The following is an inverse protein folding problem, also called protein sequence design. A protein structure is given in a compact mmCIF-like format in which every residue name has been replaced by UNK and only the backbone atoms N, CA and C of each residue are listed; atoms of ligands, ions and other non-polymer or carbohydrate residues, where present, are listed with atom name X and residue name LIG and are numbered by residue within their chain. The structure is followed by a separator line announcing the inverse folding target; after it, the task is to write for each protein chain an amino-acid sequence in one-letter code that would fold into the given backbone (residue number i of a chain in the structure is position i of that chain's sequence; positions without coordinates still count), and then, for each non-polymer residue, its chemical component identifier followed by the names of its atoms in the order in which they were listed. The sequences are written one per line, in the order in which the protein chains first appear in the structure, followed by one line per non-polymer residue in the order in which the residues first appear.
data_IF_236532714509
#
_entry.id   IF_236532714509
#
_cell.length_a   1.000
_cell.length_b   1.000
_cell.length_c   1.000
_cell.angle_alpha   90.00
_cell.angle_beta   90.00
_cell.angle_gamma   90.00
#
_symmetry.space_group_name_H-M   'P 1'
#
loop_
_entity.id
_entity.type
_entity.pdbx_description
1 polymer ?
#
# COMPACT_ATOMS: atom_id res chain seq x y z
N UNK A 1 -32.47 -12.46 -59.96
CA UNK A 1 -31.04 -11.25 -59.61
C UNK A 1 -31.30 -11.21 -58.37
N UNK A 2 -30.51 -11.25 -56.53
CA UNK A 2 -30.82 -10.97 -55.52
C UNK A 2 -29.95 -9.80 -55.43
N UNK A 3 -30.75 -8.04 -55.16
CA UNK A 3 -29.66 -7.08 -54.91
C UNK A 3 -29.06 -7.23 -53.51
N UNK A 4 -27.93 -7.72 -53.21
CA UNK A 4 -27.00 -7.42 -52.49
C UNK A 4 -26.98 -5.79 -52.11
N UNK A 5 -27.74 -5.89 -50.72
CA UNK A 5 -27.50 -4.73 -50.15
C UNK A 5 -26.10 -4.98 -49.18
N UNK A 6 -25.42 -4.25 -49.36
CA UNK A 6 -24.30 -4.26 -49.22
C UNK A 6 -24.54 -3.21 -47.48
N UNK A 7 -24.68 -4.26 -46.50
CA UNK A 7 -24.61 -3.76 -45.07
C UNK A 7 -22.94 -2.61 -44.79
N UNK A 8 -23.18 -1.57 -45.22
CA UNK A 8 -22.08 -0.66 -44.61
C UNK A 8 -22.07 -1.07 -43.11
N UNK A 9 -21.30 -1.71 -42.40
CA UNK A 9 -20.90 -1.44 -41.61
C UNK A 9 -20.17 -0.69 -40.76
N UNK A 10 -21.05 0.35 -39.40
CA UNK A 10 -20.51 1.48 -38.66
C UNK A 10 -18.43 1.25 -38.38
N UNK A 11 -17.70 2.04 -39.46
CA UNK A 11 -16.45 2.33 -39.26
C UNK A 11 -16.00 3.11 -37.87
N UNK A 12 -16.61 2.74 -36.49
CA UNK A 12 -16.33 3.22 -35.65
C UNK A 12 -14.56 3.60 -35.70
N UNK A 13 -14.12 4.32 -36.67
CA UNK A 13 -12.64 4.79 -36.37
C UNK A 13 -12.59 5.61 -35.00
N UNK A 14 -12.29 5.32 -34.14
CA UNK A 14 -12.37 6.08 -32.55
C UNK A 14 -10.48 6.37 -32.73
N UNK A 15 -10.42 7.59 -33.37
CA UNK A 15 -8.76 8.00 -33.56
C UNK A 15 -8.17 7.90 -32.26
N UNK A 16 -6.79 7.22 -32.40
CA UNK A 16 -5.48 6.99 -31.06
C UNK A 16 -5.72 8.40 -30.52
N UNK A 17 -6.75 7.69 -29.33
CA UNK A 17 -6.81 9.06 -28.45
C UNK A 17 -5.59 9.20 -27.68
N UNK A 18 -4.76 10.25 -27.75
CA UNK A 18 -3.47 11.08 -27.39
C UNK A 18 -3.43 10.01 -25.79
N UNK A 19 -2.18 9.59 -25.41
CA UNK A 19 -1.76 9.21 -24.30
C UNK A 19 -2.07 10.03 -23.07
N UNK A 20 -1.74 11.43 -23.55
CA UNK A 20 -1.84 12.79 -22.68
C UNK A 20 -3.36 12.37 -22.10
N UNK A 21 -4.35 12.46 -22.84
CA UNK A 21 -5.85 12.19 -22.76
C UNK A 21 -5.88 10.91 -21.46
N UNK A 22 -5.68 10.05 -21.69
CA UNK A 22 -5.73 8.93 -20.76
C UNK A 22 -4.90 9.06 -19.35
N UNK A 23 -3.66 9.93 -19.47
CA UNK A 23 -3.30 10.15 -18.10
C UNK A 23 -4.14 11.23 -17.68
N UNK A 24 -4.42 12.14 -17.94
CA UNK A 24 -5.45 12.88 -17.39
C UNK A 24 -6.73 12.31 -16.71
N UNK A 25 -7.43 11.47 -17.67
CA UNK A 25 -8.33 10.99 -16.99
C UNK A 25 -8.53 9.66 -15.63
N UNK A 26 -6.31 9.09 -15.94
CA UNK A 26 -6.44 8.50 -14.83
C UNK A 26 -6.03 9.56 -13.57
N UNK A 27 -5.84 10.68 -14.19
CA UNK A 27 -5.89 11.67 -12.62
C UNK A 27 -6.55 12.42 -12.00
N UNK A 28 -8.19 12.51 -12.71
CA UNK A 28 -9.22 12.86 -12.45
C UNK A 28 -9.89 11.16 -11.66
N UNK A 29 -9.35 10.20 -12.28
CA UNK A 29 -9.94 8.92 -11.30
C UNK A 29 -9.38 8.51 -10.25
N UNK A 30 -8.30 9.34 -9.70
CA UNK A 30 -7.49 9.81 -8.31
C UNK A 30 -8.61 10.02 -7.54
N UNK A 31 -9.49 10.98 -7.75
CA UNK A 31 -10.89 11.34 -7.15
C UNK A 31 -11.46 9.84 -6.29
N UNK A 32 -11.26 9.37 -5.78
CA UNK A 32 -12.15 7.96 -4.92
C UNK A 32 -12.08 7.82 -3.54
N UNK A 33 -12.98 7.01 -3.59
CA UNK A 33 -13.39 6.67 -1.91
C UNK A 33 -11.97 5.89 -1.19
N UNK A 34 -11.12 4.98 -2.65
CA UNK A 34 -9.68 4.34 -1.98
C UNK A 34 -8.87 5.37 -1.51
N UNK A 35 -8.86 6.46 -2.36
CA UNK A 35 -7.55 7.89 -2.24
C UNK A 35 -7.77 8.37 -0.62
N UNK A 36 -8.86 8.45 -0.86
CA UNK A 36 -9.61 9.23 0.79
C UNK A 36 -9.11 8.10 2.06
N UNK A 37 -9.01 7.00 1.67
CA UNK A 37 -9.01 5.76 2.68
C UNK A 37 -6.93 6.27 3.14
N UNK A 38 -6.49 6.60 1.90
CA UNK A 38 -4.98 5.92 2.24
C UNK A 38 -4.69 7.19 2.21
N UNK A 39 -5.36 8.70 2.05
CA UNK A 39 -4.95 10.06 2.83
C UNK A 39 -4.77 9.81 4.21
N UNK A 40 -6.35 9.47 4.80
CA UNK A 40 -6.54 9.32 6.02
C UNK A 40 -5.29 8.62 6.95
N UNK A 41 -5.17 7.61 6.26
CA UNK A 41 -3.85 6.38 6.95
C UNK A 41 -2.54 7.28 7.04
N UNK A 42 -2.11 7.87 5.61
CA UNK A 42 -1.01 9.14 5.89
C UNK A 42 -0.84 9.82 6.56
N UNK A 43 -2.22 10.51 6.91
CA UNK A 43 -2.63 11.95 7.53
C UNK A 43 -2.21 11.15 9.06
N UNK A 44 -2.36 10.35 10.06
CA UNK A 44 -2.12 9.33 10.90
C UNK A 44 -0.69 9.03 10.84
N UNK A 45 -0.11 8.75 9.87
CA UNK A 45 1.51 8.33 9.79
C UNK A 45 2.00 9.64 9.71
N UNK A 46 1.47 11.17 9.30
CA UNK A 46 2.37 11.95 9.36
C UNK A 46 2.42 12.61 11.05
N UNK A 47 0.99 12.48 12.27
CA UNK A 47 1.69 12.17 13.52
C UNK A 47 2.44 11.59 14.38
N UNK A 48 2.40 10.16 13.75
CA UNK A 48 3.48 8.98 14.05
C UNK A 48 4.86 9.43 14.03
N UNK A 49 5.07 9.98 12.61
CA UNK A 49 6.20 10.68 12.55
C UNK A 49 7.12 11.64 13.10
N UNK A 50 5.91 12.70 13.52
CA UNK A 50 6.05 13.92 13.93
C UNK A 50 6.76 13.28 15.71
N UNK A 51 5.59 12.46 16.10
CA UNK A 51 5.87 12.12 17.41
C UNK A 51 7.15 11.16 17.74
N UNK A 52 7.35 10.34 16.46
CA UNK A 52 8.62 9.59 16.55
C UNK A 52 10.15 10.77 16.33
N UNK A 53 9.88 11.99 16.04
CA UNK A 53 10.86 13.12 16.12
C UNK A 53 11.49 12.96 14.79
N UNK A 54 10.68 12.68 13.78
CA UNK A 54 11.48 12.44 12.37
C UNK A 54 11.02 13.66 12.20
N UNK A 55 12.27 14.73 10.97
CA UNK A 55 11.91 15.42 10.41
C UNK A 55 11.12 15.86 9.01
N UNK A 56 10.29 16.76 8.68
CA UNK A 56 9.56 17.04 7.56
C UNK A 56 10.01 16.29 6.45
N UNK A 57 11.54 16.30 5.91
CA UNK A 57 12.28 15.90 4.87
C UNK A 57 12.02 14.34 4.90
N UNK A 58 12.63 13.67 6.25
CA UNK A 58 12.84 12.64 6.02
C UNK A 58 11.40 11.83 6.01
N UNK A 59 9.93 12.62 6.87
CA UNK A 59 8.78 12.30 6.54
C UNK A 59 8.29 12.09 4.97
N UNK A 60 8.95 13.00 4.29
CA UNK A 60 8.30 13.31 2.82
C UNK A 60 9.09 12.22 1.95
N UNK A 61 10.40 12.07 2.26
CA UNK A 61 11.10 11.43 1.97
C UNK A 61 10.34 9.86 1.65
N UNK A 62 10.68 9.25 2.93
CA UNK A 62 9.90 7.86 3.37
C UNK A 62 8.25 7.83 2.66
N UNK A 63 8.07 8.86 2.86
CA UNK A 63 6.30 8.90 1.91
C UNK A 63 6.32 8.65 0.95
N UNK A 64 7.60 9.36 -0.22
CA UNK A 64 7.42 9.51 -1.45
C UNK A 64 8.08 7.95 -2.18
N UNK A 65 8.85 7.60 -1.29
CA UNK A 65 9.93 6.23 -1.56
C UNK A 65 9.28 4.81 -1.20
N UNK A 66 8.24 4.83 0.27
CA UNK A 66 8.12 3.47 0.99
C UNK A 66 6.31 3.91 0.85
N UNK A 67 5.76 3.40 -0.46
CA UNK A 67 4.44 3.44 -0.38
C UNK A 67 3.07 2.09 0.61
N UNK A 68 3.97 1.54 1.20
CA UNK A 68 3.59 0.48 2.00
C UNK A 68 3.59 1.21 3.42
N UNK A 69 2.38 1.55 3.71
CA UNK A 69 2.17 1.69 5.31
C UNK A 69 2.50 1.14 6.50
N UNK A 70 2.65 -0.10 6.22
CA UNK A 70 3.10 -0.95 7.19
C UNK A 70 4.40 -0.84 7.31
N UNK A 71 5.20 -1.02 6.27
CA UNK A 71 6.81 -0.95 6.31
C UNK A 71 6.98 -0.15 6.58
N UNK A 72 6.84 1.46 6.34
CA UNK A 72 6.83 2.95 6.42
C UNK A 72 7.23 3.43 7.93
N UNK A 73 5.24 2.32 8.47
CA UNK A 73 5.33 2.47 10.14
C UNK A 73 6.71 1.91 10.86
N UNK A 74 7.03 0.45 10.18
CA UNK A 74 8.18 -0.78 10.85
C UNK A 74 9.63 0.14 10.73
N UNK A 75 9.68 1.08 9.41
CA UNK A 75 10.98 2.19 9.36
C UNK A 75 11.03 2.91 10.12
N UNK A 76 9.75 3.89 10.58
CA UNK A 76 10.49 4.90 11.77
C UNK A 76 10.12 3.89 12.85
N UNK A 77 9.92 2.90 13.16
CA UNK A 77 9.96 2.19 14.71
C UNK A 77 11.42 1.48 14.66
N UNK A 78 12.42 1.57 13.87
CA UNK A 78 13.25 1.08 13.64
C UNK A 78 14.41 2.30 13.78
N UNK A 79 14.10 3.43 13.17
CA UNK A 79 15.07 4.70 13.47
C UNK A 79 14.84 5.14 14.65
N UNK A 80 13.71 5.36 15.34
CA UNK A 80 13.26 5.81 16.54
C UNK A 80 14.34 4.74 17.53
N UNK A 81 14.20 3.53 17.63
CA UNK A 81 14.78 2.91 18.71
C UNK A 81 16.16 2.16 18.31
N UNK A 82 16.71 2.89 17.20
CA UNK A 82 18.15 3.11 17.06
C UNK A 82 18.96 1.44 16.16
N UNK A 83 17.99 0.80 15.93
CA UNK A 83 18.27 -0.45 15.09
C UNK A 83 18.93 -0.13 13.94
N UNK A 84 20.18 -1.46 13.99
CA UNK A 84 21.00 -1.28 12.57
C UNK A 84 20.26 -1.55 11.59
N UNK A 85 21.08 -0.66 10.17
CA UNK A 85 20.30 -0.58 9.20
C UNK A 85 19.94 -2.26 8.02
N UNK A 86 20.84 -2.97 8.64
CA UNK A 86 20.22 -4.78 8.25
C UNK A 86 19.12 -5.32 8.68
N UNK A 87 18.91 -5.36 9.99
CA UNK A 87 17.55 -5.58 10.42
C UNK A 87 16.50 -4.69 9.98
N UNK A 88 17.04 -3.44 9.87
CA UNK A 88 15.41 -2.75 9.85
C UNK A 88 15.42 -3.03 7.99
N UNK A 89 16.26 -2.75 6.93
CA UNK A 89 16.19 -3.35 5.58
C UNK A 89 15.37 -4.35 5.65
N UNK A 90 15.61 -5.64 6.76
CA UNK A 90 15.36 -7.15 6.32
C UNK A 90 13.69 -7.05 6.91
N UNK A 91 13.48 -6.54 8.11
CA UNK A 91 11.94 -6.01 8.17
C UNK A 91 11.10 -5.37 7.16
N UNK A 92 11.22 -4.09 6.56
CA UNK A 92 10.93 -3.63 5.72
C UNK A 92 10.79 -4.09 4.56
N UNK A 93 11.59 -5.40 4.16
CA UNK A 93 11.63 -6.10 2.72
C UNK A 93 10.52 -7.25 3.28
N UNK A 94 10.28 -7.97 4.41
CA UNK A 94 9.18 -8.64 5.00
C UNK A 94 8.17 -8.50 4.68
N UNK A 95 7.86 -6.84 5.19
CA UNK A 95 6.87 -5.90 5.18
C UNK A 95 6.12 -5.70 3.71
N UNK A 96 7.25 -5.68 2.97
CA UNK A 96 6.67 -5.39 1.41
C UNK A 96 6.40 -6.40 1.00
N UNK A 97 7.46 -7.43 0.70
CA UNK A 97 7.40 -8.95 0.35
C UNK A 97 5.58 -9.32 0.09
N UNK A 98 4.71 -8.75 0.54
CA UNK A 98 3.21 -8.64 0.34
C UNK A 98 2.74 -7.98 -0.77
N UNK A 99 3.44 -7.08 -1.89
CA UNK A 99 3.07 -6.38 -2.36
C UNK A 99 3.38 -6.95 -3.81
N UNK A 100 4.33 -7.61 -4.22
CA UNK A 100 4.94 -8.91 -4.87
C UNK A 100 3.68 -9.79 -5.86
N UNK A 101 2.69 -10.16 -5.07
CA UNK A 101 1.84 -10.78 -6.11
C UNK A 101 0.88 -9.77 -7.08
N UNK A 102 0.38 -8.39 -6.08
CA UNK A 102 0.10 -7.44 -6.83
C UNK A 102 0.59 -7.01 -7.97
N UNK A 103 1.92 -6.65 -7.83
CA UNK A 103 2.75 -6.16 -9.04
C UNK A 103 2.42 -7.07 -10.03
N UNK A 104 3.32 -8.45 -9.64
CA UNK A 104 2.79 -9.71 -11.01
C UNK A 104 2.00 -9.95 -11.52
N UNK A 105 0.42 -9.47 -10.82
CA UNK A 105 -0.55 -9.58 -11.28
C UNK A 105 -1.04 -8.30 -12.17
N UNK A 106 -0.62 -7.27 -11.73
CA UNK A 106 -0.94 -5.73 -12.32
C UNK A 106 -0.18 -5.57 -13.64
N UNK A 107 1.09 -5.91 -13.73
CA UNK A 107 2.21 -5.51 -14.80
C UNK A 107 1.71 -6.30 -15.90
N UNK A 108 1.45 -7.78 -16.40
CA UNK A 108 1.29 -8.00 -17.77
C UNK A 108 0.00 -7.51 -18.06
N UNK A 109 -0.95 -6.72 -17.19
CA UNK A 109 -2.42 -6.33 -17.58
C UNK A 109 -2.16 -4.83 -17.98
N UNK A 110 -1.54 -3.71 -17.64
CA UNK A 110 -0.61 -2.39 -18.70
C UNK A 110 0.49 -2.70 -19.49
N UNK A 111 1.11 -4.13 -20.16
CA UNK A 111 2.18 -4.18 -20.57
C UNK A 111 1.39 -4.55 -22.20
N UNK A 112 1.75 -4.11 -23.30
CA UNK A 112 1.55 -4.12 -24.48
C UNK A 112 2.61 -4.63 -25.02
N UNK A 113 3.18 -5.85 -25.98
CA UNK A 113 3.93 -6.26 -26.50
C UNK A 113 4.61 -5.44 -27.47
N UNK A 114 6.07 -5.06 -27.49
CA UNK A 114 6.58 -3.88 -28.67
C UNK A 114 6.27 -3.10 -28.70
N UNK A 115 5.08 -2.51 -27.50
CA UNK A 115 4.80 -0.90 -27.50
C UNK A 115 5.51 -0.46 -26.14
N UNK A 116 5.54 -1.69 -25.03
CA UNK A 116 5.84 -0.73 -24.00
C UNK A 116 7.14 -1.21 -23.78
N UNK A 117 7.97 -0.06 -23.15
CA UNK A 117 9.66 -0.34 -22.46
C UNK A 117 9.39 -0.60 -20.97
N UNK A 118 10.92 -1.10 -20.99
CA UNK A 118 11.26 -1.87 -19.13
C UNK A 118 11.09 -0.54 -18.67
N UNK A 119 11.62 0.26 -18.70
CA UNK A 119 11.74 1.55 -17.60
C UNK A 119 10.74 1.56 -17.43
N UNK A 120 9.29 2.21 -18.25
CA UNK A 120 8.38 2.64 -17.78
C UNK A 120 7.39 1.19 -16.79
N UNK A 121 7.45 0.13 -17.35
CA UNK A 121 7.10 -1.17 -16.31
C UNK A 121 7.99 -0.82 -14.62
N UNK A 122 8.98 -0.34 -14.38
CA UNK A 122 9.71 -0.03 -13.59
C UNK A 122 8.71 1.28 -12.88
N UNK A 123 8.80 2.20 -13.56
CA UNK A 123 8.20 3.17 -13.13
C UNK A 123 6.70 3.49 -12.48
N UNK A 124 6.54 2.50 -13.22
CA UNK A 124 4.76 1.83 -12.69
C UNK A 124 4.84 1.22 -11.44
N UNK A 125 5.78 0.33 -11.51
CA UNK A 125 6.04 -0.77 -10.33
C UNK A 125 6.34 0.45 -9.14
N UNK A 126 6.27 1.16 -9.10
CA UNK A 126 7.18 1.79 -8.14
C UNK A 126 5.31 2.78 -7.48
N UNK A 127 4.14 2.78 -7.80
CA UNK A 127 2.68 3.15 -7.76
C UNK A 127 2.10 2.14 -7.30
N UNK A 128 2.39 1.07 -7.20
CA UNK A 128 1.73 -0.59 -7.00
C UNK A 128 1.34 -0.19 -5.55
N UNK A 129 0.43 0.00 -5.06
CA UNK A 129 0.13 -0.28 -3.74
C UNK A 129 -1.60 -0.96 -3.64
N UNK A 130 -1.84 -1.46 -2.88
CA UNK A 130 -3.54 -1.95 -2.91
C UNK A 130 -4.17 -1.26 -3.14
N UNK A 131 -4.10 0.48 -2.90
CA UNK A 131 -5.31 1.07 -3.71
C UNK A 131 -5.10 1.29 -5.18
N UNK A 132 -4.20 1.50 -5.74
CA UNK A 132 -3.56 1.70 -7.19
C UNK A 132 -3.93 0.09 -7.81
N UNK A 133 -3.77 -0.68 -6.83
CA UNK A 133 -3.83 -2.43 -7.70
C UNK A 133 -5.52 -2.85 -7.72
N UNK A 134 -6.51 -2.11 -6.24
CA UNK A 134 -7.82 -2.77 -6.38
C UNK A 134 -8.45 -1.92 -7.77
N UNK A 135 -7.96 -0.65 -8.22
CA UNK A 135 -8.84 0.49 -9.22
C UNK A 135 -8.30 0.10 -10.27
N UNK A 136 -7.19 -0.12 -10.71
CA UNK A 136 -6.15 -0.95 -11.49
C UNK A 136 -7.43 -2.27 -12.18
N UNK A 137 -7.47 -3.09 -11.07
CA UNK A 137 -7.69 -4.29 -11.48
C UNK A 137 -9.38 -4.25 -11.90
N UNK A 138 -10.04 -3.28 -11.31
CA UNK A 138 -11.64 -3.15 -11.53
C UNK A 138 -11.97 -2.27 -13.04
N UNK A 139 -10.87 -1.23 -12.86
CA UNK A 139 -11.40 -0.31 -14.06
C UNK A 139 -10.22 -0.45 -15.48
N UNK A 140 -9.26 -0.91 -15.47
CA UNK A 140 -8.29 -1.33 -16.60
C UNK A 140 -8.85 -2.26 -17.36
N UNK A 141 -9.41 -3.17 -17.32
CA UNK A 141 -9.98 -4.61 -18.29
C UNK A 141 -10.81 -3.59 -18.99
N UNK A 142 -11.47 -2.41 -18.90
CA UNK A 142 -12.43 -1.69 -19.60
C UNK A 142 -11.73 -0.61 -20.30
N UNK A 143 -10.60 -0.09 -20.34
CA UNK A 143 -9.89 0.42 -21.33
C UNK A 143 -9.23 -0.36 -22.47
N UNK A 144 -9.16 0.26 -23.75
CA UNK A 144 -8.28 0.20 -24.43
C UNK A 144 -6.84 -0.62 -23.81
N UNK A 145 -6.06 -1.43 -24.54
CA UNK A 145 -4.96 -1.84 -24.35
C UNK A 145 -3.87 -1.00 -24.10
N UNK A 146 -4.03 -0.02 -24.82
CA UNK A 146 -2.99 1.14 -25.50
C UNK A 146 -2.85 2.61 -24.63
N UNK A 147 -4.33 2.19 -24.05
CA UNK A 147 -4.73 3.74 -22.85
C UNK A 147 -4.46 3.07 -21.37
N UNK A 148 -4.19 2.01 -21.08
CA UNK A 148 -4.20 1.00 -19.89
C UNK A 148 -3.02 2.04 -19.08
N UNK A 149 -1.83 1.75 -19.89
CA UNK A 149 -0.39 2.43 -19.05
C UNK A 149 -0.27 3.71 -18.71
N UNK A 150 -0.61 4.35 -19.66
CA UNK A 150 -0.66 5.89 -19.71
C UNK A 150 -2.03 6.48 -18.77
N UNK A 151 -3.07 5.73 -18.80
CA UNK A 151 -3.98 5.72 -17.41
C UNK A 151 -3.64 5.38 -16.04
N UNK A 152 -2.76 4.24 -15.73
CA UNK A 152 -2.74 3.63 -14.98
C UNK A 152 -1.30 4.70 -14.17
N UNK A 153 -0.29 5.00 -15.02
CA UNK A 153 0.53 6.54 -14.69
C UNK A 153 0.25 7.96 -14.46
N UNK A 154 -1.16 8.09 -14.98
CA UNK A 154 -1.54 9.46 -14.42
C UNK A 154 -2.71 8.95 -13.20
N UNK A 155 -3.16 7.85 -12.83
CA UNK A 155 -4.02 8.22 -11.64
C UNK A 155 -2.86 7.63 -10.69
N UNK A 156 -1.96 6.78 -10.96
CA UNK A 156 -0.37 6.70 -10.11
C UNK A 156 0.36 8.06 -9.31
N UNK A 157 0.74 8.60 -10.56
CA UNK A 157 1.40 10.17 -9.97
C UNK A 157 0.33 11.07 -9.35
N UNK A 158 -0.93 11.03 -9.67
CA UNK A 158 -1.65 12.17 -9.09
C UNK A 158 -2.54 11.53 -7.92
N UNK A 159 -2.59 10.50 -7.55
CA UNK A 159 -2.83 9.50 -6.19
C UNK A 159 -1.50 10.00 -5.09
N UNK A 160 -0.33 9.88 -5.67
CA UNK A 160 0.97 10.12 -4.91
C UNK A 160 1.40 11.08 -4.65
N UNK A 161 1.37 12.40 -5.46
CA UNK A 161 1.66 13.63 -5.41
C UNK A 161 0.33 13.99 -4.23
N UNK A 162 -1.00 13.96 -4.20
CA UNK A 162 -1.83 14.60 -3.59
C UNK A 162 -1.29 13.86 -1.90
N UNK A 163 -1.34 12.85 -1.87
CA UNK A 163 -1.04 11.99 -0.30
C UNK A 163 0.49 12.79 -0.04
N UNK A 164 1.29 12.71 -0.85
CA UNK A 164 2.27 13.53 -0.47
C UNK A 164 2.07 14.72 0.14
N UNK A 165 1.66 15.52 -0.50
CA UNK A 165 1.34 16.98 -0.32
C UNK A 165 0.33 17.08 0.77
N UNK A 166 -0.62 16.11 1.38
CA UNK A 166 -1.86 16.18 2.26
C UNK A 166 -0.60 15.94 3.90
N UNK A 167 0.17 14.65 3.54
CA UNK A 167 1.15 14.40 4.50
C UNK A 167 1.58 15.24 5.17
N UNK A 168 2.37 15.88 3.93
CA UNK A 168 3.56 17.15 4.42
C UNK A 168 2.48 18.67 5.31
N UNK A 169 1.58 19.05 4.70
CA UNK A 169 0.50 19.91 5.72
C UNK A 169 0.10 18.69 6.76
N UNK A 170 -0.51 17.61 6.93
CA UNK A 170 -0.99 17.25 7.92
C UNK A 170 0.65 17.25 9.01
N UNK A 171 1.43 16.93 8.65
CA UNK A 171 2.55 16.77 9.81
C UNK A 171 3.16 18.59 10.37
N UNK A 172 2.82 19.40 9.67
CA UNK A 172 2.70 20.57 9.98
C UNK A 172 1.91 21.29 10.71
N UNK A 173 0.26 20.69 10.74
CA UNK A 173 -0.68 20.92 11.73
C UNK A 173 -0.62 20.17 12.79
N UNK A 174 -0.24 19.21 12.56
CA UNK A 174 0.34 18.72 14.23
C UNK A 174 1.29 19.56 15.43
N UNK A 175 1.87 20.05 14.53
CA UNK A 175 2.70 20.81 15.90
C UNK A 175 1.82 22.15 16.29
N UNK A 176 0.83 22.48 15.87
CA UNK A 176 -0.42 23.45 16.47
C UNK A 176 -1.58 22.81 17.09
N UNK A 177 -1.56 21.61 17.10
CA UNK A 177 -2.26 20.85 18.29
C UNK A 177 -2.68 20.77 19.39
N UNK A 178 -3.25 20.78 20.00
CA UNK A 178 -3.07 20.42 21.73
C UNK A 178 -2.13 19.06 22.09
N UNK A 179 -1.50 18.67 22.93
CA UNK A 179 -0.77 17.56 23.22
C UNK A 179 -1.78 16.84 23.18
N UNK A 180 -3.38 16.38 23.17
CA UNK A 180 -4.08 15.02 23.42
C UNK A 180 -4.45 14.92 22.21
N UNK A 181 -4.66 16.03 21.02
CA UNK A 181 -4.74 15.64 19.74
C UNK A 181 -3.65 15.00 18.67
N UNK A 182 -2.50 15.66 19.14
CA UNK A 182 -1.30 14.63 18.89
C UNK A 182 -1.18 13.33 18.99
N UNK A 183 -1.22 13.28 20.65
CA UNK A 183 -1.16 12.08 21.25
C UNK A 183 -2.29 10.80 20.45
N UNK A 184 -3.15 11.04 20.08
CA UNK A 184 -4.39 10.66 19.62
C UNK A 184 -3.94 10.37 18.19
N UNK A 185 -3.34 11.15 17.50
CA UNK A 185 -2.96 11.17 15.87
C UNK A 185 -1.92 9.87 16.09
N UNK A 186 -0.74 10.20 17.23
CA UNK A 186 0.09 8.97 17.17
C UNK A 186 -0.64 7.71 16.88
N UNK A 187 -0.89 7.33 17.77
CA UNK A 187 -1.57 6.22 18.35
C UNK A 187 -2.85 5.81 17.55
N UNK A 188 -3.26 6.68 16.56
CA UNK A 188 -4.40 6.45 14.98
C UNK A 188 -3.81 5.47 14.59
N UNK A 189 -2.15 5.47 14.02
CA UNK A 189 -2.06 4.57 12.85
C UNK A 189 -1.33 3.14 13.09
N UNK A 190 -1.31 2.79 14.66
CA UNK A 190 -0.92 1.10 15.09
C UNK A 190 -2.61 0.67 15.30
N UNK A 191 -3.73 2.09 15.78
CA UNK A 191 -4.65 1.42 16.63
C UNK A 191 -5.72 1.07 14.94
N UNK A 192 -5.17 2.11 13.74
CA UNK A 192 -5.75 1.64 12.53
C UNK A 192 -5.76 0.34 11.79
N UNK A 193 -4.22 0.24 11.90
CA UNK A 193 -3.58 -1.51 11.05
C UNK A 193 -4.26 -2.34 12.63
N UNK A 194 -4.22 -2.08 13.46
CA UNK A 194 -4.92 -3.43 14.63
C UNK A 194 -6.08 -3.82 14.08
N UNK A 195 -7.21 -2.62 14.03
CA UNK A 195 -8.37 -3.04 14.04
C UNK A 195 -9.13 -3.19 12.45
N UNK A 196 -7.91 -2.83 11.50
CA UNK A 196 -8.06 -2.98 9.52
C UNK A 196 -7.98 -4.55 9.43
N UNK A 197 -6.61 -4.72 10.13
CA UNK A 197 -6.72 -6.14 9.97
C UNK A 197 -7.80 -7.24 10.47
N UNK A 198 -7.84 -6.67 11.82
CA UNK A 198 -9.20 -7.50 13.03
C UNK A 198 -10.08 -7.66 11.74
N UNK A 199 -10.74 -6.99 11.36
CA UNK A 199 -11.40 -6.69 10.28
C UNK A 199 -11.73 -7.74 9.18
N UNK A 200 -9.80 -8.09 8.63
CA UNK A 200 -9.51 -8.41 7.40
C UNK A 200 -9.66 -10.29 7.50
N UNK A 201 -9.46 -10.11 8.88
CA UNK A 201 -8.72 -11.50 8.97
C UNK A 201 -10.41 -12.52 9.16
N UNK A 202 -10.30 -13.22 8.27
CA UNK A 202 -11.45 -14.29 8.12
C UNK A 202 -11.15 -15.47 8.86
N UNK A 203 -9.89 -16.04 9.39
CA UNK A 203 -9.54 -17.17 10.24
C UNK A 203 -9.47 -17.23 11.06
N UNK A 204 -10.14 -18.19 12.08
CA UNK A 204 -9.37 -18.08 13.46
C UNK A 204 -8.00 -18.31 13.89
N UNK A 205 -7.17 -18.56 12.90
CA UNK A 205 -5.74 -18.27 12.90
C UNK A 205 -4.98 -17.05 13.25
N UNK A 206 -5.64 -15.97 12.41
CA UNK A 206 -5.22 -14.95 12.04
C UNK A 206 -5.57 -14.27 13.00
N UNK A 207 -6.82 -14.48 13.70
CA UNK A 207 -6.59 -13.51 15.20
C UNK A 207 -5.79 -14.11 15.91
N UNK A 208 -5.64 -15.30 16.43
CA UNK A 208 -5.05 -15.58 17.36
C UNK A 208 -3.48 -15.37 17.09
N UNK A 209 -2.77 -15.49 15.42
CA UNK A 209 -1.56 -15.11 15.60
C UNK A 209 -1.30 -12.96 15.85
N UNK A 210 -2.62 -12.34 15.91
CA UNK A 210 -2.55 -10.86 16.08
C UNK A 210 -2.99 -10.97 17.77
N UNK A 211 -3.31 -11.58 18.49
CA UNK A 211 -3.62 -11.74 20.19
C UNK A 211 -1.90 -12.08 20.26
N UNK A 212 -1.09 -13.28 20.04
CA UNK A 212 0.01 -13.57 20.14
C UNK A 212 1.03 -12.79 20.17
N UNK A 213 1.31 -12.14 18.80
CA UNK A 213 1.54 -11.31 18.35
C UNK A 213 2.06 -10.12 19.30
N UNK A 214 0.71 -9.46 19.91
CA UNK A 214 0.49 -8.27 20.60
C UNK A 214 0.71 -8.50 21.99
N UNK A 215 0.89 -9.97 22.39
CA UNK A 215 1.30 -10.06 23.86
C UNK A 215 2.77 -10.58 23.63
N UNK A 216 3.82 -10.87 23.00
CA UNK A 216 5.13 -11.64 22.39
C UNK A 216 5.99 -10.49 22.09
N UNK A 217 5.38 -9.32 21.75
CA UNK A 217 5.67 -7.92 21.19
C UNK A 217 6.64 -7.47 22.35
N UNK A 218 5.67 -7.18 23.28
CA UNK A 218 6.49 -6.35 24.62
C UNK A 218 7.72 -7.32 25.32
N UNK A 219 7.53 -8.49 25.15
CA UNK A 219 8.09 -9.91 25.21
C UNK A 219 10.03 -9.53 24.56
N UNK A 220 9.49 -9.69 23.26
CA UNK A 220 10.68 -9.60 22.39
C UNK A 220 11.81 -8.24 22.47
N UNK A 221 10.37 -7.54 22.74
CA UNK A 221 11.68 -6.14 22.69
C UNK A 221 12.57 -6.03 23.82
N UNK A 222 11.94 -6.87 25.17
CA UNK A 222 12.84 -6.92 26.24
C UNK A 222 14.40 -7.46 26.09
N UNK A 223 14.20 -8.86 25.05
CA UNK A 223 15.21 -9.73 24.97
C UNK A 223 16.13 -9.74 24.26
N UNK A 224 15.08 -9.19 22.79
CA UNK A 224 16.16 -9.20 21.26
C UNK A 224 16.07 -8.07 21.05
N UNK A 225 16.26 -6.57 21.36
CA UNK A 225 16.14 -5.38 20.37
C UNK A 225 16.59 -5.37 18.99
N UNK A 226 16.04 -4.89 17.96
CA UNK A 226 16.36 -5.08 16.76
C UNK A 226 15.62 -6.01 16.03
N UNK A 227 15.72 -6.93 16.53
CA UNK A 227 15.14 -8.20 15.70
C UNK A 227 13.41 -8.96 16.52
N UNK A 228 12.96 -8.06 17.09
CA UNK A 228 11.94 -8.30 17.78
C UNK A 228 10.60 -8.08 17.47
N UNK A 229 10.33 -7.50 15.89
CA UNK A 229 9.21 -7.64 15.31
C UNK A 229 9.65 -8.67 14.25
N UNK A 230 11.04 -9.25 14.24
CA UNK A 230 10.92 -10.57 13.09
C UNK A 230 10.64 -11.81 13.61
N UNK A 231 11.10 -11.73 15.34
CA UNK A 231 11.00 -12.86 16.27
C UNK A 231 9.44 -13.30 16.67
N UNK A 232 9.26 -11.75 17.09
CA UNK A 232 7.79 -11.64 17.87
C UNK A 232 6.49 -12.41 15.95
N UNK A 233 7.06 -11.96 15.13
CA UNK A 233 6.53 -12.54 13.73
C UNK A 233 6.03 -13.41 13.88
N UNK A 234 7.61 -14.45 13.70
CA UNK A 234 7.97 -15.73 13.48
C UNK A 234 7.64 -16.73 14.34
N UNK A 235 7.86 -16.32 15.55
CA UNK A 235 7.33 -17.34 16.97
C UNK A 235 6.00 -17.48 16.93
N UNK A 236 5.65 -16.36 16.71
CA UNK A 236 3.56 -15.77 17.91
C UNK A 236 2.82 -16.40 16.60
N UNK A 237 3.54 -16.36 14.95
CA UNK A 237 3.00 -16.84 13.69
C UNK A 237 2.75 -18.50 14.19
N UNK A 238 3.93 -18.77 14.40
CA UNK A 238 4.36 -19.85 14.46
C UNK A 238 3.00 -21.19 15.33
N UNK A 239 3.43 -20.73 16.86
CA UNK A 239 2.66 -20.49 17.90
C UNK A 239 0.97 -21.03 17.55
N UNK A 240 0.63 -19.68 16.46
CA UNK A 240 -0.60 -19.69 16.32
C UNK A 240 -1.08 -20.54 15.20
N UNK A 241 -0.03 -21.17 14.21
CA UNK A 241 -0.64 -21.94 13.61
C UNK A 241 -0.28 -23.37 13.80
N UNK A 242 0.46 -23.48 14.83
CA UNK A 242 0.47 -24.84 15.69
C UNK A 242 -0.80 -24.58 16.19
N UNK A 243 -1.15 -24.26 17.09
CA UNK A 243 -2.17 -24.08 17.94
C UNK A 243 -3.90 -24.42 16.92
N UNK A 244 -3.82 -23.63 15.78
CA UNK A 244 -4.69 -23.63 14.97
C UNK A 244 -5.01 -25.36 14.60
N UNK A 245 -3.69 -25.75 14.03
CA UNK A 245 -3.35 -27.25 13.40
C UNK A 245 -3.61 -28.30 14.44
N UNK A 246 -3.56 -28.27 15.54
CA UNK A 246 -4.27 -29.22 16.75
C UNK A 246 -5.17 -29.21 16.91
N UNK A 247 -6.21 -27.87 16.62
CA UNK A 247 -7.74 -27.99 17.15
C UNK A 247 -8.01 -28.30 15.71
N UNK A 248 -7.72 -28.16 14.35
CA UNK A 248 -8.54 -28.46 13.08
C UNK A 248 -8.16 -30.43 12.95
N UNK A 249 -7.03 -31.15 13.67
CA UNK A 249 -7.27 -32.04 13.98
C UNK A 249 -7.86 -32.57 14.73
N UNK A 250 -8.50 -32.40 16.15
CA UNK A 250 -9.65 -33.06 17.17
C UNK A 250 -8.42 -33.34 18.16
N UNK A 251 -8.00 -32.85 18.29
CA UNK A 251 -6.66 -32.77 19.45
C UNK A 251 -6.96 -32.01 21.16
N UNK A 252 -8.00 -31.55 20.53
CA UNK A 252 -8.35 -30.36 21.71
C UNK A 252 -9.79 -30.30 21.53
#
# INVERSE_FOLDING_TARGET
MPDHQEISAPEDHDAPVSGRIWMARGARAAISIPALILTAAFVGYAGLARGSGLSLPETLMMTGLVWALPSIVVLTGAISSGVGLVPAAIAVALASVRLMPMTMSLIPMVKVEGKTKRWQLLYISHFVAVTAWVYGMRNLPDLPREGRLPFFAGFGTALTSFVFCMTGVAYLMVERMPPVLSGALFLLTPIYFVCSLWSASKLSADKAAMIIGLILGPFFYLYAPGLDLLWTGLVGGTIAYLITRFMRRGLL
#
